data_IF_494437390239
#
_entry.id   IF_494437390239
#
_cell.length_a   1.000
_cell.length_b   1.000
_cell.length_c   1.000
_cell.angle_alpha   90.00
_cell.angle_beta   90.00
_cell.angle_gamma   90.00
#
_symmetry.space_group_name_H-M   'P 1'
#
loop_
_entity.id
_entity.type
_entity.pdbx_description
1 polymer ?
#
# COMPACT_ATOMS: atom_id res chain seq x y z
N UNK A 1 10.77 -6.66 -9.43
CA UNK A 1 9.36 -6.89 -9.49
C UNK A 1 9.40 -8.01 -8.27
N UNK A 2 8.63 -7.61 -7.56
CA UNK A 2 7.62 -8.26 -6.75
C UNK A 2 7.10 -9.95 -7.16
N UNK A 3 6.91 -10.65 -6.89
CA UNK A 3 6.23 -11.91 -7.30
C UNK A 3 5.38 -11.95 -7.69
N UNK A 4 3.77 -11.29 -7.29
CA UNK A 4 2.88 -10.99 -7.84
C UNK A 4 3.01 -10.34 -8.92
N UNK A 5 3.92 -9.55 -9.58
CA UNK A 5 3.91 -8.61 -10.97
C UNK A 5 4.24 -9.64 -11.74
N UNK A 6 4.78 -10.83 -11.53
CA UNK A 6 5.22 -11.73 -12.22
C UNK A 6 4.85 -12.86 -12.57
N UNK A 7 3.71 -13.41 -11.60
CA UNK A 7 2.82 -14.38 -11.55
C UNK A 7 1.54 -13.75 -12.58
N UNK A 8 1.02 -11.97 -12.76
CA UNK A 8 0.06 -11.31 -13.29
C UNK A 8 0.70 -11.90 -14.93
N UNK A 9 2.11 -11.06 -15.19
CA UNK A 9 2.12 -11.39 -16.61
C UNK A 9 2.34 -12.60 -16.93
N UNK A 10 2.64 -14.05 -16.45
CA UNK A 10 2.57 -14.93 -16.92
C UNK A 10 0.76 -15.24 -16.85
N UNK A 11 -0.13 -15.01 -15.92
CA UNK A 11 -1.52 -15.34 -16.33
C UNK A 11 -2.18 -14.32 -17.35
N UNK A 12 -1.86 -13.09 -17.58
CA UNK A 12 -2.07 -12.16 -18.91
C UNK A 12 -1.72 -13.31 -19.83
N UNK A 13 -0.56 -13.87 -20.37
CA UNK A 13 -0.14 -14.13 -21.25
C UNK A 13 -0.64 -15.11 -21.61
N UNK A 14 -1.59 -16.35 -20.91
CA UNK A 14 -2.08 -17.29 -20.61
C UNK A 14 -3.37 -16.83 -21.16
N UNK A 15 -3.87 -16.28 -20.43
CA UNK A 15 -5.59 -15.71 -20.83
C UNK A 15 -5.48 -15.36 -22.45
N UNK A 16 -4.28 -14.72 -23.16
CA UNK A 16 -4.36 -14.32 -24.35
C UNK A 16 -4.08 -15.46 -25.41
N UNK A 17 -3.68 -16.35 -24.72
CA UNK A 17 -3.66 -17.83 -25.31
C UNK A 17 -2.39 -18.55 -25.95
N UNK A 18 -1.05 -17.59 -24.89
CA UNK A 18 0.11 -18.26 -25.20
C UNK A 18 0.14 -19.25 -24.33
N UNK A 19 1.12 -20.11 -24.34
CA UNK A 19 1.52 -21.39 -24.22
C UNK A 19 2.27 -20.97 -22.41
N UNK A 20 2.33 -21.87 -21.85
CA UNK A 20 2.96 -21.79 -20.39
C UNK A 20 4.66 -21.30 -20.32
N UNK A 21 5.15 -22.28 -21.12
CA UNK A 21 6.89 -21.92 -21.55
C UNK A 21 6.92 -20.13 -22.52
N UNK A 22 6.02 -20.06 -22.94
CA UNK A 22 6.45 -18.72 -24.07
C UNK A 22 6.25 -17.66 -22.57
N UNK A 23 5.03 -17.41 -22.28
CA UNK A 23 4.85 -16.52 -21.01
C UNK A 23 6.01 -17.13 -20.38
N UNK A 24 6.64 -18.03 -19.80
CA UNK A 24 8.01 -18.16 -18.41
C UNK A 24 8.72 -17.63 -19.55
N UNK A 25 9.42 -17.60 -20.82
CA UNK A 25 10.48 -16.72 -21.96
C UNK A 25 9.92 -15.39 -21.72
N UNK A 26 8.93 -14.84 -21.84
CA UNK A 26 8.88 -13.50 -21.90
C UNK A 26 9.26 -12.88 -20.36
N UNK A 27 9.51 -13.65 -19.05
CA UNK A 27 9.48 -12.96 -18.13
C UNK A 27 11.13 -13.76 -17.26
N UNK A 28 11.83 -14.13 -18.69
CA UNK A 28 13.26 -15.15 -18.33
C UNK A 28 13.17 -15.81 -17.61
N UNK A 29 12.32 -16.97 -17.14
CA UNK A 29 11.96 -18.25 -16.44
C UNK A 29 11.59 -19.28 -17.45
N UNK A 30 11.77 -20.83 -16.33
CA UNK A 30 11.17 -21.97 -16.80
C UNK A 30 10.09 -22.29 -16.79
N UNK A 31 9.63 -22.86 -18.22
CA UNK A 31 7.51 -23.29 -18.11
C UNK A 31 7.31 -23.37 -16.51
N UNK A 32 8.87 -24.67 -15.72
CA UNK A 32 7.84 -24.70 -14.36
C UNK A 32 7.85 -23.76 -13.67
N UNK A 33 9.16 -23.16 -13.27
CA UNK A 33 8.74 -21.48 -12.79
C UNK A 33 7.48 -20.44 -13.25
N UNK A 34 7.43 -20.98 -14.44
CA UNK A 34 6.08 -20.32 -14.53
C UNK A 34 4.50 -20.69 -13.86
N UNK A 35 4.62 -21.67 -13.84
CA UNK A 35 3.16 -22.88 -13.31
C UNK A 35 3.16 -22.14 -12.07
N UNK A 36 3.87 -22.91 -11.29
CA UNK A 36 4.60 -22.42 -9.67
C UNK A 36 4.05 -20.73 -9.97
N UNK A 37 4.91 -19.66 -10.33
CA UNK A 37 3.92 -18.88 -10.34
C UNK A 37 2.31 -18.27 -10.68
N UNK A 38 1.89 -19.35 -11.96
CA UNK A 38 0.65 -19.16 -12.11
C UNK A 38 -0.25 -19.74 -11.48
N UNK A 39 0.15 -20.71 -10.63
CA UNK A 39 -0.99 -21.96 -9.60
C UNK A 39 -0.95 -20.50 -8.24
N UNK A 40 0.43 -19.63 -7.86
CA UNK A 40 -0.08 -18.83 -6.75
C UNK A 40 -0.49 -17.60 -7.28
N UNK A 41 -0.58 -17.22 -8.11
CA UNK A 41 -1.29 -16.13 -8.37
C UNK A 41 -3.01 -16.18 -9.09
N UNK A 42 -3.05 -17.32 -9.23
CA UNK A 42 -4.52 -17.53 -9.42
C UNK A 42 -5.05 -17.94 -8.09
N UNK A 43 -4.39 -18.56 -7.19
CA UNK A 43 -5.33 -19.04 -5.67
C UNK A 43 -5.13 -17.27 -4.60
N UNK A 44 -4.06 -16.82 -5.17
CA UNK A 44 -4.35 -15.30 -4.68
C UNK A 44 -5.65 -14.23 -5.33
N UNK A 45 -6.02 -14.73 -6.39
CA UNK A 45 -7.09 -13.72 -7.10
C UNK A 45 -8.27 -14.78 -7.13
N UNK A 46 -8.32 -16.11 -6.27
CA UNK A 46 -9.95 -17.03 -6.38
C UNK A 46 -9.80 -17.83 -7.75
N UNK A 47 -8.79 -17.72 -8.95
CA UNK A 47 -9.54 -18.19 -10.02
C UNK A 47 -8.78 -19.76 -10.51
N UNK A 48 -9.52 -20.44 -11.30
CA UNK A 48 -9.05 -21.59 -11.56
C UNK A 48 -7.60 -21.16 -12.34
N UNK A 49 -6.66 -22.54 -12.17
CA UNK A 49 -5.29 -22.48 -12.65
C UNK A 49 -5.28 -23.62 -14.04
N UNK A 50 -5.90 -23.99 -14.62
CA UNK A 50 -6.25 -24.58 -15.65
C UNK A 50 -6.19 -23.82 -16.74
N UNK A 51 -5.18 -23.77 -17.79
CA UNK A 51 -4.97 -23.14 -19.08
C UNK A 51 -6.41 -23.02 -19.43
N UNK A 52 -6.95 -24.44 -19.69
CA UNK A 52 -8.31 -24.21 -20.51
C UNK A 52 -9.17 -23.43 -19.63
N UNK A 53 -9.07 -23.19 -18.77
CA UNK A 53 -10.53 -22.57 -17.91
C UNK A 53 -10.33 -21.01 -17.94
N UNK A 54 -8.31 -20.84 -17.70
CA UNK A 54 -8.19 -19.12 -17.74
C UNK A 54 -8.93 -18.61 -19.06
N UNK A 55 -8.64 -19.45 -20.05
CA UNK A 55 -8.64 -18.91 -21.55
C UNK A 55 -10.22 -18.81 -21.44
N UNK A 56 -11.02 -19.94 -21.06
CA UNK A 56 -12.67 -20.01 -21.28
C UNK A 56 -13.23 -18.48 -20.52
N UNK A 57 -12.45 -17.82 -19.26
CA UNK A 57 -12.74 -16.92 -19.07
C UNK A 57 -11.65 -15.59 -18.74
N UNK A 58 -11.52 -15.25 -20.21
CA UNK A 58 -10.47 -14.62 -19.97
C UNK A 58 -10.67 -13.16 -19.76
N UNK A 59 -11.80 -12.71 -19.52
CA UNK A 59 -12.38 -11.26 -19.41
C UNK A 59 -12.28 -10.86 -17.73
N UNK A 60 -12.54 -12.25 -16.94
CA UNK A 60 -12.68 -12.34 -15.72
C UNK A 60 -10.93 -12.05 -15.24
N UNK A 61 -10.32 -13.10 -15.61
CA UNK A 61 -9.19 -13.09 -15.80
C UNK A 61 -8.02 -11.75 -15.88
N UNK A 62 -8.38 -11.00 -16.62
CA UNK A 62 -7.89 -10.02 -17.30
C UNK A 62 -8.64 -8.59 -16.47
N UNK A 63 -9.72 -8.61 -15.84
CA UNK A 63 -10.41 -7.43 -14.92
C UNK A 63 -9.72 -7.93 -13.04
N UNK A 64 -9.50 -8.67 -13.33
CA UNK A 64 -8.74 -9.46 -11.78
C UNK A 64 -7.70 -9.21 -12.07
N UNK A 65 -6.29 -9.43 -12.79
CA UNK A 65 -5.04 -8.52 -13.20
C UNK A 65 -5.30 -7.14 -12.85
N UNK A 66 -5.62 -6.53 -14.11
CA UNK A 66 -6.45 -5.15 -14.03
C UNK A 66 -6.78 -4.85 -12.36
N UNK A 67 -7.66 -5.27 -11.60
CA UNK A 67 -7.83 -4.96 -10.34
C UNK A 67 -6.65 -5.01 -9.34
N UNK A 68 -5.82 -5.53 -9.58
CA UNK A 68 -4.11 -5.85 -8.56
C UNK A 68 -3.59 -5.09 -9.43
N UNK A 69 -3.19 -4.68 -10.69
CA UNK A 69 -2.38 -3.80 -11.15
C UNK A 69 -2.80 -2.05 -10.67
N UNK A 70 -4.41 -2.26 -10.37
CA UNK A 70 -4.80 -0.78 -9.86
C UNK A 70 -4.72 -1.17 -8.33
N UNK A 71 -4.85 -2.16 -7.72
CA UNK A 71 -4.90 -2.37 -6.47
C UNK A 71 -3.81 -1.15 -5.76
N UNK A 72 -4.33 -0.14 -5.26
CA UNK A 72 -3.41 0.74 -4.58
C UNK A 72 -2.66 0.69 -3.83
N UNK A 73 -3.16 -0.80 -2.92
CA UNK A 73 -2.03 -1.44 -1.78
C UNK A 73 -0.66 -1.62 -2.49
N UNK A 74 -0.43 -2.43 -3.65
CA UNK A 74 0.90 -2.87 -4.07
C UNK A 74 1.44 -1.76 -4.00
N UNK A 75 1.79 -0.50 -3.85
CA UNK A 75 2.55 0.41 -3.28
C UNK A 75 2.62 1.09 -2.40
N UNK A 76 1.99 0.23 -0.86
CA UNK A 76 1.99 0.26 0.41
C UNK A 76 3.24 -0.79 0.80
N UNK A 77 4.00 -0.46 1.54
CA UNK A 77 5.14 -1.94 1.74
C UNK A 77 4.18 -3.42 2.67
N UNK A 78 4.53 -4.66 2.22
CA UNK A 78 3.47 -5.40 2.75
C UNK A 78 3.53 -5.41 4.10
N UNK A 79 4.50 -5.21 4.55
CA UNK A 79 4.35 -5.62 6.49
C UNK A 79 3.56 -4.17 7.00
N UNK A 80 3.71 -3.00 6.12
CA UNK A 80 2.92 -1.97 6.59
C UNK A 80 1.20 -2.51 6.35
N UNK A 81 0.80 -2.56 5.41
CA UNK A 81 -0.26 -2.76 4.94
C UNK A 81 -0.74 -3.84 6.09
N UNK A 82 -0.23 -5.20 6.16
CA UNK A 82 -0.89 -6.25 6.89
C UNK A 82 -0.83 -5.82 8.56
N UNK A 83 0.09 -4.90 9.06
CA UNK A 83 -0.18 -4.10 10.22
C UNK A 83 -1.23 -3.77 10.72
N UNK A 84 -1.53 -2.54 9.78
CA UNK A 84 -2.94 -1.71 9.69
C UNK A 84 -3.83 -2.14 9.33
N UNK A 85 -3.98 -3.18 8.64
CA UNK A 85 -5.13 -4.08 9.02
C UNK A 85 -5.76 -4.62 9.44
N UNK A 86 -4.37 -5.19 10.44
CA UNK A 86 -4.47 -5.80 11.55
C UNK A 86 -4.67 -5.17 12.74
N UNK A 87 -4.40 -4.07 12.41
CA UNK A 87 -4.26 -2.68 13.74
C UNK A 87 -5.85 -2.25 14.14
N UNK A 88 -6.50 -1.93 12.83
CA UNK A 88 -7.52 -1.44 12.05
C UNK A 88 -8.54 -2.23 12.34
N UNK A 89 -8.13 -3.71 12.35
CA UNK A 89 -9.05 -4.70 12.99
C UNK A 89 -10.12 -5.20 11.20
N UNK A 90 -9.43 -4.78 10.17
CA UNK A 90 -9.76 -5.41 8.84
C UNK A 90 -10.17 -6.76 8.90
N UNK A 91 -11.10 -7.56 8.10
CA UNK A 91 -11.33 -8.89 7.90
C UNK A 91 -10.31 -9.44 6.87
N UNK A 92 -9.58 -8.76 5.97
CA UNK A 92 -8.50 -8.59 5.27
C UNK A 92 -7.90 -7.58 4.49
N UNK A 93 -6.78 -7.33 4.09
CA UNK A 93 -5.72 -6.20 3.93
C UNK A 93 -6.27 -5.58 2.96
N UNK A 94 -6.98 -5.82 1.80
CA UNK A 94 -8.12 -5.85 0.96
C UNK A 94 -8.80 -4.72 1.06
N UNK A 95 -9.13 -4.73 2.08
CA UNK A 95 -10.45 -3.97 2.94
C UNK A 95 -10.02 -2.21 3.63
N UNK A 96 -8.33 -2.63 3.14
CA UNK A 96 -7.39 -1.12 3.08
C UNK A 96 -7.55 -0.31 2.44
N UNK A 97 -8.22 0.68 2.28
CA UNK A 97 -8.61 1.78 1.08
C UNK A 97 -8.16 3.27 0.98
N UNK A 98 -7.93 3.71 0.46
CA UNK A 98 -7.28 5.35 0.48
C UNK A 98 -8.38 5.99 1.22
N UNK A 99 -9.68 5.85 1.11
CA UNK A 99 -11.18 6.10 1.27
C UNK A 99 -10.96 5.76 2.74
N UNK A 100 -10.90 4.99 3.27
CA UNK A 100 -10.82 4.34 4.68
C UNK A 100 -10.25 4.74 5.34
N UNK A 101 -8.77 4.77 5.24
CA UNK A 101 -7.50 5.30 5.80
C UNK A 101 -7.79 6.51 5.93
N UNK A 102 -8.42 7.68 4.77
CA UNK A 102 -8.32 8.77 4.55
C UNK A 102 -9.68 9.41 5.87
N UNK A 103 -10.23 9.04 6.39
CA UNK A 103 -11.06 9.13 7.22
C UNK A 103 -10.32 9.34 9.19
N UNK A 104 -9.44 8.19 9.18
CA UNK A 104 -8.24 8.59 10.15
C UNK A 104 -6.97 9.78 10.58
N UNK A 105 -6.96 10.34 11.62
CA UNK A 105 -6.04 10.65 12.17
C UNK A 105 -4.70 10.52 12.50
N UNK A 106 -3.36 10.41 12.23
CA UNK A 106 -2.25 10.02 12.44
C UNK A 106 -2.53 10.02 14.34
N UNK A 107 -2.63 11.36 14.62
CA UNK A 107 -3.26 10.37 16.31
C UNK A 107 -3.84 9.19 16.42
N UNK A 108 -5.02 9.23 15.83
CA UNK A 108 -5.83 7.59 15.95
C UNK A 108 -4.85 6.61 15.72
N UNK A 109 -4.08 6.27 14.06
CA UNK A 109 -2.94 5.32 14.18
C UNK A 109 -1.89 5.36 15.23
N UNK A 110 -1.74 6.52 16.00
CA UNK A 110 -0.28 6.25 17.01
C UNK A 110 -1.00 5.93 17.81
N UNK A 111 -1.97 6.00 18.21
CA UNK A 111 -2.80 5.56 19.50
C UNK A 111 -3.35 4.14 19.38
N UNK A 112 -3.49 3.84 18.31
CA UNK A 112 -3.44 1.95 17.89
C UNK A 112 -2.18 1.18 17.46
N UNK A 113 -1.12 2.05 18.63
CA UNK A 113 0.17 1.26 18.30
C UNK A 113 0.80 1.19 17.00
N UNK A 114 0.05 1.87 15.67
CA UNK A 114 1.36 2.34 15.00
C UNK A 114 2.43 2.75 15.27
N UNK A 115 3.84 2.90 14.27
CA UNK A 115 5.06 3.57 14.79
C UNK A 115 4.72 4.67 13.97
N UNK A 116 5.65 5.58 14.02
CA UNK A 116 5.26 7.04 13.26
C UNK A 116 6.07 6.98 11.96
N UNK A 117 6.86 5.76 11.49
CA UNK A 117 7.07 5.27 10.41
C UNK A 117 5.90 4.95 9.25
N UNK A 118 5.12 3.78 9.78
CA UNK A 118 3.81 3.39 9.22
C UNK A 118 2.92 4.52 9.08
N UNK A 119 2.95 5.50 9.46
CA UNK A 119 1.90 6.58 9.66
C UNK A 119 2.53 7.33 8.30
N UNK A 120 4.12 7.51 8.59
CA UNK A 120 4.22 8.92 7.52
C UNK A 120 4.07 7.67 5.91
N UNK A 121 3.91 6.14 5.83
CA UNK A 121 4.06 5.89 5.02
C UNK A 121 2.70 5.53 4.54
N UNK A 122 1.64 5.36 5.12
CA UNK A 122 0.19 5.54 5.31
C UNK A 122 0.07 6.62 4.52
N UNK A 123 0.43 8.39 4.69
CA UNK A 123 0.53 9.28 4.76
C UNK A 123 0.86 9.54 2.90
N UNK A 124 2.32 8.86 2.91
CA UNK A 124 2.82 9.03 1.79
C UNK A 124 1.81 8.08 0.30
N UNK A 125 1.56 7.15 1.03
CA UNK A 125 0.41 6.34 0.17
C UNK A 125 -0.99 6.85 -0.11
N UNK A 126 -1.58 7.57 0.45
CA UNK A 126 -2.77 8.54 0.29
C UNK A 126 -2.75 9.80 -0.24
N UNK A 127 -1.01 10.24 -0.15
CA UNK A 127 -1.01 11.51 -1.13
C UNK A 127 -1.07 10.88 -2.67
N UNK A 128 -0.42 10.09 -2.78
CA UNK A 128 0.07 9.00 -3.97
C UNK A 128 -1.53 9.07 -4.90
N UNK A 129 -2.40 8.73 -3.92
CA UNK A 129 -4.05 8.17 -4.18
C UNK A 129 -4.68 9.54 -4.17
N UNK A 130 -4.37 10.92 -4.08
CA UNK A 130 -4.94 12.09 -4.12
C UNK A 130 -5.68 12.60 -3.14
N UNK A 131 -5.19 11.75 -1.97
CA UNK A 131 -6.27 11.76 -0.67
C UNK A 131 -4.92 12.12 0.58
N UNK A 132 -5.45 12.50 1.68
CA UNK A 132 -4.59 12.47 3.45
C UNK A 132 -4.80 11.73 4.60
N UNK A 133 -4.35 11.67 5.52
CA UNK A 133 -5.07 11.43 6.80
C UNK A 133 -5.84 12.63 6.98
N UNK A 134 -6.53 12.39 7.56
CA UNK A 134 -7.60 13.56 8.18
C UNK A 134 -6.67 14.93 9.35
N UNK A 135 -7.36 15.98 9.07
CA UNK A 135 -6.03 17.34 9.38
C UNK A 135 -6.83 17.00 10.71
N UNK A 136 -5.70 17.20 11.89
CA UNK A 136 -5.46 17.44 12.76
C UNK A 136 -4.79 17.81 13.95
N UNK A 137 -4.17 18.72 14.57
CA UNK A 137 -3.28 18.79 15.60
C UNK A 137 -3.12 17.61 16.16
N UNK A 138 -1.44 18.24 16.69
CA UNK A 138 -0.97 16.43 17.47
C UNK A 138 -1.98 16.91 18.35
N UNK A 139 -2.48 15.59 19.30
CA UNK A 139 -3.24 15.86 20.55
C UNK A 139 -2.63 15.29 21.77
N UNK A 140 -0.85 14.91 21.68
CA UNK A 140 -0.18 14.70 22.87
C UNK A 140 1.19 14.77 22.68
N UNK A 141 2.14 14.62 23.51
CA UNK A 141 3.43 14.96 23.53
C UNK A 141 4.50 14.29 22.98
N UNK A 142 4.39 12.89 22.36
CA UNK A 142 4.74 11.85 21.65
C UNK A 142 4.77 12.62 20.45
N UNK A 143 3.29 12.75 20.09
CA UNK A 143 3.06 13.85 18.67
C UNK A 143 3.63 14.96 18.48
N UNK A 144 3.83 15.90 19.51
CA UNK A 144 4.34 17.22 19.24
C UNK A 144 6.19 17.22 18.82
N UNK A 145 6.81 16.22 19.98
CA UNK A 145 8.10 15.61 19.76
C UNK A 145 7.87 15.13 18.18
N UNK A 146 7.23 14.07 17.56
CA UNK A 146 7.37 13.70 16.46
C UNK A 146 7.54 15.10 15.67
N UNK A 147 6.51 15.97 15.54
CA UNK A 147 6.49 17.26 14.82
C UNK A 147 7.78 17.76 14.73
N UNK A 148 8.08 18.28 16.00
CA UNK A 148 9.56 18.80 16.13
C UNK A 148 10.38 18.15 15.87
N UNK A 149 10.68 17.12 15.93
CA UNK A 149 12.01 16.29 14.74
C UNK A 149 11.57 16.44 13.47
N UNK A 150 10.43 16.37 12.44
CA UNK A 150 10.33 16.57 11.46
C UNK A 150 10.47 17.96 10.90
N UNK A 151 10.17 18.85 11.89
CA UNK A 151 10.27 19.97 11.26
C UNK A 151 12.07 20.34 11.56
N UNK A 152 12.50 19.60 12.55
CA UNK A 152 14.51 19.77 12.17
C UNK A 152 14.74 19.20 11.22
N UNK A 153 14.06 17.82 11.08
CA UNK A 153 14.76 17.28 9.35
C UNK A 153 14.47 18.07 8.45
N UNK A 154 13.42 18.24 8.43
CA UNK A 154 13.18 19.45 7.13
C UNK A 154 14.04 20.53 6.92
N UNK A 155 14.43 21.28 8.23
CA UNK A 155 15.28 22.45 8.34
C UNK A 155 16.63 22.14 7.75
N UNK A 156 17.29 21.04 8.14
CA UNK A 156 18.01 19.97 7.90
C UNK A 156 18.94 19.58 6.33
N UNK A 157 17.61 19.67 5.70
CA UNK A 157 17.73 19.93 4.08
C UNK A 157 17.23 21.12 3.58
N UNK A 158 17.08 22.18 4.07
CA UNK A 158 16.82 23.26 3.88
C UNK A 158 15.44 23.82 3.22
N UNK A 159 14.38 23.29 3.65
CA UNK A 159 13.56 23.31 3.66
C UNK A 159 13.10 24.97 4.44
N UNK A 160 12.59 25.41 4.21
CA UNK A 160 11.77 26.78 4.67
C UNK A 160 10.57 26.22 5.52
N UNK A 161 10.89 26.14 6.93
CA UNK A 161 10.34 25.70 7.95
C UNK A 161 9.56 26.92 9.27
N UNK A 162 9.84 27.91 8.77
CA UNK A 162 9.84 28.72 9.18
C UNK A 162 8.24 28.69 10.08
N UNK A 163 6.63 28.88 9.12
CA UNK A 163 5.54 28.49 9.36
C UNK A 163 5.09 27.93 10.38
N UNK A 164 6.19 26.50 10.26
CA UNK A 164 5.21 25.13 10.55
C UNK A 164 5.81 25.02 12.09
N UNK A 165 7.22 25.49 12.29
CA UNK A 165 7.75 25.73 14.08
C UNK A 165 7.12 26.95 14.42
N UNK A 166 6.29 28.08 13.82
CA UNK A 166 5.26 29.02 14.61
C UNK A 166 4.18 28.29 14.87
N UNK A 167 3.62 27.69 13.68
CA UNK A 167 2.52 26.84 14.31
C UNK A 167 3.02 25.90 15.22
N UNK A 168 3.45 25.15 15.59
CA UNK A 168 3.72 23.75 16.29
C UNK A 168 4.14 24.90 18.05
N UNK A 169 5.28 25.76 18.01
CA UNK A 169 4.76 26.50 19.00
C UNK A 169 3.66 27.20 19.86
N UNK A 170 2.64 27.71 18.75
CA UNK A 170 1.71 28.33 19.30
C UNK A 170 0.35 27.35 19.69
N UNK A 171 0.89 25.71 19.35
CA UNK A 171 0.29 25.11 19.69
C UNK A 171 0.66 24.36 21.37
N UNK A 172 2.05 24.36 21.82
CA UNK A 172 2.65 24.03 23.03
C UNK A 172 2.01 24.81 24.17
N UNK A 173 2.19 26.54 23.65
CA UNK A 173 2.04 27.63 24.73
C UNK A 173 0.14 27.37 24.51
N UNK A 174 -0.31 26.85 23.85
CA UNK A 174 -1.60 27.29 24.41
C UNK A 174 -2.16 25.70 25.58
N UNK A 175 -0.96 24.73 25.41
CA UNK A 175 -1.36 23.52 26.51
C UNK A 175 -0.94 23.74 27.26
N UNK A 176 -0.19 24.63 27.83
CA UNK A 176 0.55 25.25 29.28
C UNK A 176 -0.67 26.09 30.15
N UNK A 177 -1.40 26.31 29.59
CA UNK A 177 -2.62 27.26 30.30
C UNK A 177 -3.33 26.73 30.82
#
# INVERSE_FOLDING_TARGET
MKSNARGAIVLRAIAEGKTLNDAGKSIGVSGNRASQLLNRICRELDLPSEIADIRRHKEECIKKIEGLENSTLAELHPKIAENLARVLRLGKVEDLTPEYLSNLSASQLLTANLTLVAVAEAQEWLVKNGTSLKRRPPEGNVEMQAAQRAISTLDAFQFDTTFVRSQLQFLIDCDDD
#
